data_IF_025303527885
#
_entry.id   IF_025303527885
#
_cell.length_a   1.000
_cell.length_b   1.000
_cell.length_c   1.000
_cell.angle_alpha   90.00
_cell.angle_beta   90.00
_cell.angle_gamma   90.00
#
_symmetry.space_group_name_H-M   'P 1'
#
loop_
_entity.id
_entity.type
_entity.pdbx_description
1 polymer ?
#
# COMPACT_ATOMS: atom_id res chain seq x y z
N UNK A 1 -22.31 23.03 -5.67
CA UNK A 1 -20.99 22.16 -5.72
C UNK A 1 -21.43 20.49 -6.33
N UNK A 2 -22.19 20.26 -7.40
CA UNK A 2 -23.43 19.01 -7.98
C UNK A 2 -22.27 17.83 -7.79
N UNK A 3 -23.16 16.67 -7.33
CA UNK A 3 -23.04 15.27 -7.36
C UNK A 3 -21.73 14.53 -8.20
N UNK A 4 -22.16 15.49 -9.54
CA UNK A 4 -20.99 14.73 -10.98
C UNK A 4 -19.88 14.47 -10.85
N UNK A 5 -19.72 15.86 -9.67
CA UNK A 5 -18.10 16.38 -9.68
C UNK A 5 -17.64 15.78 -8.24
N UNK A 6 -18.21 14.61 -7.32
CA UNK A 6 -17.80 13.99 -6.68
C UNK A 6 -17.54 12.30 -6.83
N UNK A 7 -18.22 11.87 -8.41
CA UNK A 7 -18.54 10.73 -9.11
C UNK A 7 -17.36 10.68 -10.10
N UNK A 8 -16.93 12.15 -10.84
CA UNK A 8 -15.82 12.30 -11.58
C UNK A 8 -14.53 12.18 -10.16
N UNK A 9 -14.19 12.97 -9.64
CA UNK A 9 -13.12 12.21 -8.53
C UNK A 9 -13.00 10.99 -7.80
N UNK A 10 -14.10 10.45 -7.55
CA UNK A 10 -13.84 9.02 -7.26
C UNK A 10 -13.89 7.96 -8.62
N UNK A 11 -14.21 8.19 -9.71
CA UNK A 11 -13.95 7.75 -10.73
C UNK A 11 -13.10 7.64 -11.37
N UNK A 12 -11.86 8.98 -11.20
CA UNK A 12 -10.57 8.73 -11.68
C UNK A 12 -9.78 8.27 -10.36
N UNK A 13 -10.35 7.84 -9.08
CA UNK A 13 -9.60 7.38 -7.86
C UNK A 13 -9.92 5.94 -8.66
N UNK A 14 -11.09 5.43 -8.41
CA UNK A 14 -11.25 4.20 -8.74
C UNK A 14 -10.63 3.41 -9.87
N UNK A 15 -10.19 4.09 -11.41
CA UNK A 15 -9.89 3.26 -12.16
C UNK A 15 -8.82 3.01 -12.01
N UNK A 16 -7.18 4.20 -11.39
CA UNK A 16 -6.60 3.87 -11.30
C UNK A 16 -5.90 3.05 -10.13
N UNK A 17 -7.24 2.84 -9.15
CA UNK A 17 -6.89 1.84 -7.97
C UNK A 17 -7.33 0.80 -8.62
N UNK A 18 -8.42 0.33 -9.66
CA UNK A 18 -8.59 -1.07 -10.24
C UNK A 18 -7.29 -1.42 -11.08
N UNK A 19 -6.66 -0.56 -11.54
CA UNK A 19 -5.36 -1.01 -12.30
C UNK A 19 -4.62 -1.50 -11.20
N UNK A 20 -4.02 -0.58 -10.28
CA UNK A 20 -3.26 -0.79 -9.08
C UNK A 20 -3.54 -2.22 -8.59
N UNK A 21 -4.99 -2.66 -8.58
CA UNK A 21 -5.37 -4.07 -7.93
C UNK A 21 -5.11 -4.94 -8.98
N UNK A 22 -5.39 -4.92 -10.30
CA UNK A 22 -4.78 -6.11 -11.36
C UNK A 22 -3.91 -5.88 -11.48
N UNK A 23 -2.42 -5.06 -11.33
CA UNK A 23 -1.07 -5.10 -11.16
C UNK A 23 -0.80 -6.05 -10.53
N UNK A 24 -1.10 -5.89 -9.13
CA UNK A 24 -0.69 -7.07 -8.12
C UNK A 24 -1.27 -8.22 -7.97
N UNK A 25 -2.44 -8.56 -8.27
CA UNK A 25 -2.98 -9.50 -8.59
C UNK A 25 -2.21 -10.67 -9.39
N UNK A 26 -2.00 -10.07 -10.93
CA UNK A 26 -1.58 -10.85 -12.05
C UNK A 26 -0.07 -12.14 -11.43
N UNK A 27 -0.47 -13.03 -11.73
CA UNK A 27 0.38 -14.47 -11.26
C UNK A 27 1.15 -13.96 -12.65
N UNK A 28 1.51 -13.10 -13.15
CA UNK A 28 2.26 -13.53 -14.69
C UNK A 28 3.41 -12.21 -14.63
N UNK A 29 3.92 -11.48 -14.64
CA UNK A 29 5.01 -10.60 -14.88
C UNK A 29 6.21 -11.11 -14.60
N UNK A 30 7.58 -11.43 -14.96
CA UNK A 30 8.60 -11.88 -14.26
C UNK A 30 9.41 -10.14 -14.97
N UNK A 31 8.93 -9.71 -15.63
CA UNK A 31 9.46 -8.31 -16.24
C UNK A 31 8.40 -7.08 -15.83
N UNK A 32 7.55 -6.95 -15.11
CA UNK A 32 6.72 -5.99 -14.41
C UNK A 32 6.68 -5.19 -14.26
N UNK A 33 6.18 -4.04 -14.80
CA UNK A 33 6.22 -2.59 -15.15
C UNK A 33 6.80 -2.09 -13.34
N UNK A 34 8.05 -1.37 -13.58
CA UNK A 34 8.97 -1.02 -12.36
C UNK A 34 7.97 0.37 -11.98
N UNK A 35 7.19 0.67 -11.88
CA UNK A 35 5.66 1.51 -11.91
C UNK A 35 6.12 1.97 -10.13
N UNK A 36 5.98 3.17 -10.32
CA UNK A 36 6.67 3.60 -8.83
C UNK A 36 5.22 4.10 -8.10
N UNK A 37 5.18 3.56 -6.93
CA UNK A 37 3.80 3.99 -6.24
C UNK A 37 4.44 5.05 -5.24
N UNK A 38 3.51 5.87 -5.39
CA UNK A 38 3.66 7.29 -4.55
C UNK A 38 2.32 7.74 -3.38
N UNK A 39 3.09 8.24 -2.42
CA UNK A 39 1.94 8.48 -1.36
C UNK A 39 1.27 9.42 -2.36
N UNK A 40 -0.35 8.53 -1.88
CA UNK A 40 -1.28 9.70 -3.10
C UNK A 40 -1.65 11.45 -2.31
N UNK A 41 -1.27 11.46 -1.20
CA UNK A 41 -1.59 13.02 -0.53
C UNK A 41 -0.57 13.78 -0.94
N UNK A 42 1.52 13.68 -0.95
CA UNK A 42 1.81 13.98 -1.37
C UNK A 42 3.21 13.88 -2.62
N UNK A 43 3.07 13.02 -3.05
CA UNK A 43 3.55 12.73 -4.47
C UNK A 43 4.99 11.58 -3.86
N UNK A 44 5.27 11.90 -2.75
CA UNK A 44 6.66 11.36 -2.64
C UNK A 44 6.60 9.66 -2.63
N UNK A 45 7.59 9.33 -3.88
CA UNK A 45 7.49 7.88 -4.13
C UNK A 45 7.66 7.05 -2.62
N UNK A 46 7.43 5.63 -3.10
CA UNK A 46 6.56 5.10 -1.40
C UNK A 46 7.58 3.33 -1.77
N UNK A 47 6.88 2.72 -2.96
CA UNK A 47 7.29 1.40 -3.34
C UNK A 47 7.24 1.69 -4.49
N UNK A 48 7.26 0.02 -5.29
CA UNK A 48 7.34 -0.45 -6.98
C UNK A 48 6.31 -1.59 -7.12
N UNK A 49 5.56 -1.73 -8.16
CA UNK A 49 4.96 -2.79 -8.22
C UNK A 49 6.01 -4.08 -8.34
N UNK A 50 7.15 -3.89 -8.76
CA UNK A 50 7.87 -5.24 -8.84
C UNK A 50 8.23 -5.39 -7.07
N UNK A 51 8.23 -4.88 -6.15
CA UNK A 51 8.05 -4.83 -4.72
C UNK A 51 7.06 -6.08 -4.23
N UNK A 52 6.10 -5.86 -4.77
CA UNK A 52 5.00 -6.75 -4.32
C UNK A 52 5.54 -8.18 -3.75
N UNK A 53 4.85 -8.79 -2.52
CA UNK A 53 5.31 -10.30 -2.35
C UNK A 53 4.25 -10.82 -1.76
N UNK A 54 4.43 -12.24 -2.18
CA UNK A 54 3.27 -12.82 -1.94
C UNK A 54 3.19 -13.07 -0.24
N UNK A 55 1.69 -12.93 0.21
CA UNK A 55 1.81 -13.18 2.05
C UNK A 55 0.50 -13.80 1.57
N UNK A 56 0.46 -15.76 2.91
CA UNK A 56 -0.73 -16.09 3.14
C UNK A 56 -1.66 -16.25 1.69
N UNK A 57 -0.75 -16.85 0.63
CA UNK A 57 -1.64 -17.12 -0.74
C UNK A 57 -1.71 -15.78 -1.81
N UNK A 58 -1.68 -14.70 -1.10
CA UNK A 58 -2.03 -13.53 -1.92
C UNK A 58 -0.65 -11.96 -1.69
N UNK A 59 -0.57 -11.48 -2.57
CA UNK A 59 -0.38 -10.01 -2.81
C UNK A 59 -1.52 -8.43 -1.89
N UNK A 60 -1.87 -9.12 -1.94
CA UNK A 60 -3.59 -8.39 -1.86
C UNK A 60 -4.11 -8.81 -0.88
N UNK A 61 -4.67 -7.58 0.88
CA UNK A 61 -5.62 -8.65 1.33
C UNK A 61 -6.54 -7.58 2.11
N UNK A 62 -7.80 -7.86 2.21
CA UNK A 62 -8.47 -6.97 2.65
C UNK A 62 -8.74 -7.81 4.84
N UNK A 63 -8.23 -6.43 5.33
CA UNK A 63 -8.51 -6.74 7.16
C UNK A 63 -8.75 -5.97 7.60
N UNK A 64 -9.50 -6.07 8.79
CA UNK A 64 -10.28 -5.02 10.01
C UNK A 64 -9.45 -4.89 11.11
N UNK A 65 -9.20 -3.67 11.66
CA UNK A 65 -8.94 -3.75 12.71
C UNK A 65 -9.88 -3.82 14.14
N UNK A 66 -9.43 -3.37 15.19
CA UNK A 66 -10.46 -3.80 16.24
C UNK A 66 -10.95 -2.88 16.75
N UNK A 67 -11.18 -1.72 15.94
CA UNK A 67 -12.00 -0.69 15.65
C UNK A 67 -13.17 -1.06 14.40
N UNK A 68 -13.06 -2.22 14.09
CA UNK A 68 -14.27 -2.02 13.21
C UNK A 68 -13.59 -1.32 11.23
N UNK A 69 -12.49 -1.09 11.32
CA UNK A 69 -11.97 -0.28 10.03
C UNK A 69 -11.45 -1.38 9.30
N UNK A 70 -11.86 -1.43 7.94
CA UNK A 70 -11.26 -2.36 6.93
C UNK A 70 -10.40 -1.93 6.00
N UNK A 71 -9.30 -1.97 5.97
CA UNK A 71 -8.38 -1.84 4.59
C UNK A 71 -8.58 -3.07 3.76
N UNK A 72 -7.97 -2.17 2.57
CA UNK A 72 -7.31 -3.21 1.46
C UNK A 72 -6.36 -2.54 1.30
N UNK A 73 -5.38 -3.65 1.43
CA UNK A 73 -3.81 -3.56 1.75
C UNK A 73 -2.91 -4.41 0.74
N UNK A 74 -1.80 -3.83 -0.31
CA UNK A 74 -0.56 -4.41 -0.58
C UNK A 74 0.37 -4.87 0.09
N UNK A 75 1.07 -6.14 -0.24
CA UNK A 75 2.18 -6.82 0.44
C UNK A 75 3.51 -6.27 -0.46
N UNK A 76 4.36 -5.73 0.06
CA UNK A 76 5.61 -5.66 -0.55
C UNK A 76 6.85 -5.64 0.24
N UNK A 77 7.50 -6.13 -0.44
CA UNK A 77 9.13 -6.79 0.48
C UNK A 77 10.06 -4.85 0.81
N UNK A 78 9.83 -4.08 0.02
CA UNK A 78 10.37 -2.46 0.83
C UNK A 78 9.37 -1.77 0.24
N UNK A 79 9.89 -0.67 1.30
CA UNK A 79 8.61 0.57 1.46
C UNK A 79 9.41 1.87 1.58
N UNK A 80 10.52 2.38 0.88
CA UNK A 80 11.74 3.05 1.44
C UNK A 80 11.09 4.45 1.52
N UNK A 81 9.85 4.94 1.23
CA UNK A 81 9.12 6.64 1.25
C UNK A 81 8.69 6.01 2.35
N UNK A 82 8.39 5.43 3.37
CA UNK A 82 7.89 4.89 4.64
C UNK A 82 9.06 5.23 5.86
N UNK A 83 8.48 5.82 7.19
CA UNK A 83 8.99 5.53 8.01
C UNK A 83 8.54 4.68 9.33
N UNK A 84 8.97 3.78 9.88
CA UNK A 84 8.39 2.88 10.94
C UNK A 84 8.28 3.52 12.30
N UNK A 85 6.78 3.70 12.91
CA UNK A 85 6.69 4.05 14.25
C UNK A 85 6.13 3.90 15.09
N UNK A 86 6.72 3.51 16.44
CA UNK A 86 6.12 3.17 17.78
C UNK A 86 7.28 1.66 17.66
N UNK A 87 6.79 1.12 18.73
CA UNK A 87 8.06 0.02 19.05
C UNK A 87 7.05 -1.32 18.44
N UNK A 88 7.62 -2.19 17.49
CA UNK A 88 6.81 -3.61 17.27
C UNK A 88 5.75 -4.41 17.75
N UNK A 89 4.53 -4.66 17.95
CA UNK A 89 3.70 -5.32 18.59
C UNK A 89 3.30 -6.31 18.15
N UNK A 90 2.65 -7.48 18.22
CA UNK A 90 2.22 -8.36 17.92
C UNK A 90 0.40 -8.69 18.49
N UNK A 91 -0.02 -7.30 18.56
CA UNK A 91 -1.06 -7.11 19.02
C UNK A 91 -2.13 -6.84 17.83
N UNK A 92 -2.73 -8.35 18.04
CA UNK A 92 -3.78 -7.98 16.61
C UNK A 92 -3.05 -8.32 15.08
N UNK A 93 -2.03 -8.69 14.90
CA UNK A 93 -1.57 -8.93 14.15
C UNK A 93 -2.17 -9.51 12.70
N UNK A 94 -2.50 -9.43 11.71
CA UNK A 94 -2.76 -9.99 10.83
C UNK A 94 -2.27 -11.19 10.20
N UNK A 95 -0.87 -11.15 10.03
CA UNK A 95 0.22 -12.36 9.87
C UNK A 95 0.81 -13.08 10.97
N UNK A 96 0.39 -14.28 11.25
CA UNK A 96 0.86 -15.04 11.98
C UNK A 96 2.80 -14.90 12.34
N UNK A 97 2.93 -14.95 13.20
CA UNK A 97 4.72 -15.12 13.42
C UNK A 97 5.38 -13.72 13.36
N UNK A 98 4.43 -12.58 13.16
CA UNK A 98 5.11 -11.39 12.81
C UNK A 98 4.52 -10.10 14.00
N UNK A 99 5.26 -8.84 14.29
CA UNK A 99 4.81 -8.06 14.91
C UNK A 99 4.95 -6.79 13.80
N UNK A 100 4.15 -5.93 14.16
CA UNK A 100 3.77 -4.31 13.41
C UNK A 100 4.69 -3.21 14.05
N UNK A 101 4.26 -2.06 13.05
CA UNK A 101 4.92 -0.95 13.76
C UNK A 101 3.64 -0.34 12.61
N UNK A 102 3.26 1.10 12.89
CA UNK A 102 2.91 1.84 12.09
C UNK A 102 4.01 2.45 10.82
N UNK A 103 3.53 2.12 9.39
CA UNK A 103 4.15 2.85 8.52
C UNK A 103 3.97 4.46 8.06
N UNK A 104 4.31 5.41 8.44
CA UNK A 104 4.52 7.00 7.84
C UNK A 104 4.83 7.24 6.70
N UNK A 105 4.38 8.23 5.95
CA UNK A 105 4.94 8.49 4.54
C UNK A 105 6.04 9.58 4.85
N UNK A 106 7.14 8.95 4.77
CA UNK A 106 8.48 10.28 4.96
C UNK A 106 7.89 11.35 4.94
N UNK A 107 7.45 11.86 3.74
CA UNK A 107 7.24 12.95 2.98
C UNK A 107 6.13 14.51 3.72
N UNK A 108 5.08 12.93 4.32
CA UNK A 108 4.25 14.30 4.74
C UNK A 108 3.37 13.55 5.85
N UNK A 109 4.11 12.57 6.35
CA UNK A 109 3.37 11.89 7.70
C UNK A 109 2.07 10.55 7.63
N UNK A 110 1.48 10.79 6.59
CA UNK A 110 0.47 10.46 6.98
C UNK A 110 0.47 8.52 6.53
N UNK A 111 -0.42 8.28 7.43
CA UNK A 111 -0.26 6.86 8.06
C UNK A 111 -0.49 5.96 6.46
N UNK A 112 0.23 5.05 5.97
CA UNK A 112 0.86 4.73 4.68
C UNK A 112 0.10 3.09 4.75
N UNK A 113 0.54 2.70 5.99
CA UNK A 113 0.04 1.14 6.36
C UNK A 113 1.17 0.64 7.54
N UNK A 114 1.40 -0.64 7.31
CA UNK A 114 2.24 -1.04 8.55
C UNK A 114 3.45 -1.75 8.11
N UNK A 115 4.97 -1.81 8.89
CA UNK A 115 5.74 -2.43 8.51
C UNK A 115 5.59 -3.84 9.50
N UNK A 116 5.97 -4.89 9.13
CA UNK A 116 5.83 -6.07 9.55
C UNK A 116 7.48 -6.50 9.89
N UNK A 117 7.82 -7.70 11.07
CA UNK A 117 9.37 -8.42 11.54
C UNK A 117 8.77 -9.23 12.09
N UNK A 118 9.71 -9.87 12.02
CA UNK A 118 9.59 -11.02 12.81
C UNK A 118 10.34 -12.25 12.12
N UNK A 119 9.38 -13.01 11.73
CA UNK A 119 9.30 -14.59 10.31
C UNK A 119 10.16 -14.15 9.05
N UNK A 120 9.51 -12.79 8.57
CA UNK A 120 9.91 -12.29 7.61
C UNK A 120 9.59 -10.27 7.96
N UNK A 121 10.26 -9.65 7.13
CA UNK A 121 10.30 -8.39 7.11
C UNK A 121 9.54 -7.94 5.77
N UNK A 122 8.61 -7.35 5.42
CA UNK A 122 7.68 -6.60 4.41
C UNK A 122 6.96 -5.28 5.17
N UNK A 123 6.29 -4.95 4.27
CA UNK A 123 4.95 -3.59 4.12
C UNK A 123 3.73 -4.14 3.75
N UNK A 124 2.53 -3.73 4.84
CA UNK A 124 1.37 -3.99 4.52
C UNK A 124 0.83 -2.53 4.24
N UNK A 125 0.73 -1.97 2.70
CA UNK A 125 0.32 -0.74 2.24
C UNK A 125 -1.18 -0.58 2.22
N UNK A 126 -1.87 0.49 2.28
CA UNK A 126 -3.17 0.85 2.26
C UNK A 126 -3.05 1.61 0.81
N UNK A 127 -3.81 0.51 -0.47
CA UNK A 127 -3.94 1.00 -1.34
C UNK A 127 -4.52 2.25 -2.04
N UNK A 128 -5.94 2.41 -1.10
CA UNK A 128 -6.52 3.83 -1.39
C UNK A 128 -5.36 4.98 -1.11
N UNK A 129 -4.38 4.66 -0.27
CA UNK A 129 -3.11 5.83 0.25
C UNK A 129 -2.02 6.44 -0.73
N UNK A 130 -1.75 5.20 -1.82
CA UNK A 130 -1.23 5.03 -2.83
C UNK A 130 -1.65 5.41 -4.32
N UNK A 131 -0.57 5.65 -5.21
CA UNK A 131 -1.00 6.41 -6.35
C UNK A 131 0.18 5.25 -7.60
N UNK A 132 0.24 4.97 -8.63
CA UNK A 132 0.87 5.38 -9.21
C UNK A 132 2.05 6.73 -9.55
N UNK A 133 3.32 7.02 -9.49
CA UNK A 133 3.42 8.37 -9.35
C UNK A 133 3.76 8.99 -11.27
N UNK A 134 3.21 10.25 -11.13
CA UNK A 134 3.55 10.70 -12.28
C UNK A 134 4.55 10.38 -12.63
N UNK A 135 4.91 10.23 -14.20
CA UNK A 135 5.75 9.69 -15.39
C UNK A 135 6.06 11.17 -15.09
N UNK A 136 7.34 11.70 -14.18
CA UNK A 136 8.29 12.71 -14.57
C UNK A 136 8.55 12.73 -15.87
N UNK A 137 8.21 13.92 -16.19
CA UNK A 137 8.71 15.26 -17.67
C UNK A 137 10.33 15.43 -17.20
N UNK A 138 10.92 14.89 -17.50
CA UNK A 138 11.98 14.59 -17.59
C UNK A 138 13.28 16.31 -17.55
#
# INVERSE_FOLDING_TARGET
MTETTTRLLDELGSASREALLKSLESEYDETGPRQPLCCARCARAVTRVDQAVERDGGHVHRRSNPAGVSFVIGCFRSAGGCRAVGEPTDYWSWFVGHRWQAALCAGCGRHLGWRFSGASEFHGLILERLKPCGVGAD
#
